data_IF_112549445918
#
_entry.id   IF_112549445918
#
_cell.length_a   1.000
_cell.length_b   1.000
_cell.length_c   1.000
_cell.angle_alpha   90.00
_cell.angle_beta   90.00
_cell.angle_gamma   90.00
#
_symmetry.space_group_name_H-M   'P 1'
#
loop_
_entity.id
_entity.type
_entity.pdbx_description
1 polymer ?
#
# COMPACT_ATOMS: atom_id res chain seq x y z
N UNK A 1 -28.86 -8.73 10.75
CA UNK A 1 -28.00 -8.70 11.91
C UNK A 1 -27.34 -7.18 10.71
N UNK A 2 -26.76 -6.40 11.75
CA UNK A 2 -26.19 -5.42 11.04
C UNK A 2 -24.96 -5.51 9.94
N UNK A 3 -24.64 -5.84 9.18
CA UNK A 3 -22.91 -5.68 8.79
C UNK A 3 -22.96 -4.75 9.09
N UNK A 4 -21.29 -4.91 9.43
CA UNK A 4 -19.93 -3.98 9.61
C UNK A 4 -19.37 -3.83 8.53
N UNK A 5 -18.50 -2.60 8.34
CA UNK A 5 -18.27 -2.35 7.40
C UNK A 5 -16.70 -2.23 7.88
N UNK A 6 -15.40 -2.10 7.19
CA UNK A 6 -14.23 -0.83 7.50
C UNK A 6 -13.76 -0.40 5.87
N UNK A 7 -13.46 0.84 6.60
CA UNK A 7 -12.33 1.60 5.35
C UNK A 7 -11.13 1.68 5.78
N UNK A 8 -10.40 1.23 4.56
CA UNK A 8 -8.84 1.57 4.79
C UNK A 8 -8.31 2.84 4.31
N UNK A 9 -8.17 3.99 4.87
CA UNK A 9 -7.39 4.83 4.39
C UNK A 9 -8.77 5.98 3.28
N UNK A 10 -9.44 5.30 3.81
CA UNK A 10 -11.32 6.07 3.02
C UNK A 10 -10.95 7.38 3.08
N UNK A 11 -11.31 7.92 4.71
CA UNK A 11 -11.52 9.27 4.78
C UNK A 11 -12.84 10.09 4.60
N UNK A 12 -13.57 9.23 4.48
CA UNK A 12 -14.98 9.70 4.43
C UNK A 12 -15.52 10.64 5.41
N UNK A 13 -15.22 11.50 6.04
CA UNK A 13 -15.61 12.35 6.82
C UNK A 13 -16.95 12.80 7.47
N UNK A 14 -17.98 12.25 6.26
CA UNK A 14 -19.43 12.89 6.24
C UNK A 14 -20.26 11.85 6.18
N UNK A 15 -19.70 10.94 6.52
CA UNK A 15 -20.62 9.38 6.46
C UNK A 15 -20.85 8.91 8.03
N UNK A 16 -21.20 9.89 8.73
CA UNK A 16 -21.95 9.04 10.49
C UNK A 16 -22.83 7.82 10.01
N UNK A 17 -22.08 7.03 9.61
CA UNK A 17 -22.72 5.80 9.50
C UNK A 17 -22.31 4.56 11.09
N UNK A 18 -23.28 4.19 11.84
CA UNK A 18 -23.35 3.13 13.00
C UNK A 18 -22.14 2.17 12.77
N UNK A 19 -22.27 1.37 11.65
CA UNK A 19 -21.59 0.17 11.49
C UNK A 19 -20.29 0.39 10.36
N UNK A 20 -19.80 1.68 10.07
CA UNK A 20 -18.62 1.68 9.23
C UNK A 20 -17.69 2.36 10.27
N UNK A 21 -16.36 1.25 10.45
CA UNK A 21 -15.08 1.70 10.69
C UNK A 21 -14.01 2.12 9.97
N UNK A 22 -13.29 3.20 10.41
CA UNK A 22 -12.39 3.57 9.70
C UNK A 22 -10.76 3.66 10.26
N UNK A 23 -10.02 3.03 9.65
CA UNK A 23 -8.76 3.44 9.71
C UNK A 23 -7.93 3.39 9.03
N UNK A 24 -6.51 3.72 9.27
CA UNK A 24 -4.81 4.04 8.42
C UNK A 24 -4.87 2.88 7.47
N UNK A 25 -4.49 2.42 6.40
CA UNK A 25 -3.89 1.44 5.53
C UNK A 25 -2.40 0.61 6.38
N UNK A 26 -2.12 1.40 7.70
CA UNK A 26 -0.69 1.14 8.57
C UNK A 26 -1.57 0.30 9.79
N UNK A 27 -2.48 0.78 10.07
CA UNK A 27 -3.50 -0.23 11.32
C UNK A 27 -3.53 -1.29 11.58
N UNK A 28 -3.30 -1.88 12.56
CA UNK A 28 -2.85 -3.21 12.86
C UNK A 28 -4.41 -3.80 13.39
N UNK A 29 -5.33 -3.90 12.28
CA UNK A 29 -6.76 -4.29 12.61
C UNK A 29 -6.76 -5.82 11.69
N UNK A 30 -7.78 -6.42 12.37
CA UNK A 30 -8.45 -7.54 11.89
C UNK A 30 -9.34 -7.35 10.61
N UNK A 31 -9.11 -7.04 9.34
CA UNK A 31 -10.21 -6.96 8.51
C UNK A 31 -11.32 -8.36 8.71
N UNK A 32 -11.23 -9.76 9.15
CA UNK A 32 -11.51 -10.42 9.00
C UNK A 32 -12.74 -10.50 10.06
N UNK A 33 -13.35 -9.01 11.31
CA UNK A 33 -14.02 -9.03 11.62
C UNK A 33 -15.68 -8.58 11.31
N UNK A 34 -15.33 -8.03 9.70
CA UNK A 34 -16.00 -6.99 8.96
C UNK A 34 -16.36 -7.96 7.89
N UNK A 35 -17.71 -7.39 7.75
CA UNK A 35 -18.66 -7.98 6.23
C UNK A 35 -18.19 -7.95 5.28
N UNK A 36 -17.28 -6.13 4.79
CA UNK A 36 -17.32 -5.88 3.77
C UNK A 36 -16.16 -4.76 4.34
N UNK A 37 -15.00 -5.05 3.44
CA UNK A 37 -13.80 -3.93 3.29
C UNK A 37 -13.67 -2.83 1.83
N UNK A 38 -13.88 -1.88 2.46
CA UNK A 38 -13.32 -0.26 1.58
C UNK A 38 -12.08 -1.03 1.29
N UNK A 39 -10.52 -0.29 0.63
CA UNK A 39 -9.58 0.33 0.34
C UNK A 39 -9.69 0.92 -0.27
N UNK A 40 -9.18 2.15 -0.17
CA UNK A 40 -8.35 3.36 -0.99
C UNK A 40 -7.13 3.59 -0.77
N UNK A 41 -6.58 2.75 -2.40
CA UNK A 41 -5.23 2.64 -2.48
C UNK A 41 -4.89 3.98 -2.89
N UNK A 42 -5.56 5.52 -3.13
CA UNK A 42 -5.59 6.55 -3.57
C UNK A 42 -3.69 6.61 -2.65
N UNK A 43 -2.81 7.12 -3.40
CA UNK A 43 -1.83 7.40 -2.14
C UNK A 43 -0.86 7.19 -0.99
N UNK A 44 -1.50 5.54 -1.10
CA UNK A 44 -1.14 4.44 -0.40
C UNK A 44 0.72 4.41 -0.12
N UNK A 45 1.37 4.96 -0.97
CA UNK A 45 2.84 5.03 -0.61
C UNK A 45 3.11 6.14 0.64
N UNK A 46 2.80 7.63 -0.05
CA UNK A 46 2.96 8.40 0.71
C UNK A 46 2.62 8.53 1.98
N UNK A 47 1.58 7.56 2.63
CA UNK A 47 1.51 6.89 4.43
C UNK A 47 2.86 6.54 4.87
N UNK A 48 3.69 5.63 4.15
CA UNK A 48 4.78 5.04 4.50
C UNK A 48 6.09 6.09 3.79
N UNK A 49 6.08 6.92 3.16
CA UNK A 49 7.38 7.99 2.56
C UNK A 49 7.33 9.33 4.34
N UNK A 50 8.33 9.15 4.40
CA UNK A 50 8.91 10.59 4.96
C UNK A 50 10.06 11.60 4.70
N UNK A 51 10.34 12.67 5.39
CA UNK A 51 11.11 12.98 4.94
C UNK A 51 12.80 12.85 5.14
N UNK A 52 12.57 11.69 5.23
CA UNK A 52 14.07 10.96 5.64
C UNK A 52 14.24 9.99 4.61
N UNK A 53 12.95 10.16 3.44
CA UNK A 53 13.54 8.82 2.30
C UNK A 53 14.22 9.72 1.40
N UNK A 54 14.74 8.65 0.59
CA UNK A 54 15.30 9.16 -0.45
C UNK A 54 14.40 9.16 -1.86
N UNK A 55 15.58 9.59 -3.17
CA UNK A 55 14.79 9.13 -3.97
C UNK A 55 15.67 8.37 -5.18
N UNK A 56 15.29 7.53 -5.54
CA UNK A 56 15.63 6.50 -6.97
C UNK A 56 15.37 6.91 -8.48
N UNK A 57 15.75 6.87 -9.35
CA UNK A 57 15.19 7.12 -10.74
C UNK A 57 14.05 8.18 -11.13
N UNK A 58 14.06 9.22 -9.63
CA UNK A 58 12.99 9.88 -9.97
C UNK A 58 11.19 9.49 -8.78
N UNK A 59 11.71 8.32 -8.26
CA UNK A 59 10.81 7.95 -7.51
C UNK A 59 11.11 7.58 -5.76
N UNK A 60 10.19 7.75 -4.78
CA UNK A 60 10.87 7.83 -3.31
C UNK A 60 11.06 5.89 -3.37
N UNK A 61 12.33 6.28 -2.66
CA UNK A 61 12.94 5.43 -2.09
C UNK A 61 13.13 5.29 -0.42
N UNK A 62 12.17 4.54 0.37
CA UNK A 62 11.70 4.39 1.49
C UNK A 62 13.17 4.18 2.59
N UNK A 63 13.08 4.12 3.73
CA UNK A 63 14.19 3.98 4.06
C UNK A 63 14.06 2.44 5.07
N UNK A 64 15.15 2.09 5.63
CA UNK A 64 14.99 0.69 5.78
C UNK A 64 13.97 0.32 6.62
N UNK A 65 13.59 1.17 7.90
CA UNK A 65 12.03 1.25 8.52
C UNK A 65 10.91 1.04 7.39
N UNK A 66 10.68 1.80 6.73
CA UNK A 66 9.53 1.65 6.08
C UNK A 66 9.22 1.01 5.20
N UNK A 67 10.73 0.31 4.41
CA UNK A 67 10.41 -0.86 3.46
C UNK A 67 10.33 -2.05 4.09
N UNK A 68 10.57 -2.21 5.42
CA UNK A 68 10.56 -3.43 6.41
C UNK A 68 9.01 -3.49 6.53
N UNK A 69 7.83 -2.11 7.00
CA UNK A 69 7.03 -1.95 7.56
C UNK A 69 5.74 -2.09 6.41
N UNK A 70 6.09 -1.56 5.24
CA UNK A 70 5.56 -1.64 3.64
C UNK A 70 4.92 -3.14 3.77
N UNK A 71 6.12 -3.62 3.76
CA UNK A 71 5.85 -5.57 3.04
C UNK A 71 5.36 -6.29 3.91
N UNK A 72 5.53 -6.01 5.26
CA UNK A 72 4.75 -6.31 6.55
C UNK A 72 3.28 -6.40 6.30
N UNK A 73 3.04 -4.80 6.18
CA UNK A 73 1.44 -4.62 6.25
C UNK A 73 0.90 -5.08 4.49
N UNK A 74 1.10 -4.87 3.65
CA UNK A 74 0.84 -5.42 2.88
C UNK A 74 0.70 -6.83 2.42
N UNK A 75 1.65 -8.06 3.15
CA UNK A 75 1.30 -8.97 2.94
C UNK A 75 0.72 -9.76 3.98
N UNK A 76 0.20 -8.82 5.40
CA UNK A 76 -0.21 -9.12 6.37
C UNK A 76 -2.18 -8.70 5.60
N UNK A 77 -2.23 -8.01 4.72
CA UNK A 77 -3.43 -7.37 4.26
C UNK A 77 -4.26 -8.08 3.12
N UNK A 78 -2.92 -8.69 2.16
CA UNK A 78 -3.06 -9.79 1.63
C UNK A 78 -3.37 -10.96 1.93
N UNK A 79 -2.77 -11.17 2.99
CA UNK A 79 -3.39 -12.29 4.02
C UNK A 79 -5.03 -12.36 4.05
N UNK A 80 -5.37 -11.69 4.70
CA UNK A 80 -6.54 -11.08 4.68
C UNK A 80 -7.68 -10.78 3.76
N UNK A 81 -7.24 -10.54 2.63
CA UNK A 81 -7.96 -10.15 1.92
C UNK A 81 -8.18 -11.71 0.91
N UNK A 82 -7.31 -12.34 0.93
CA UNK A 82 -7.47 -13.71 0.60
C UNK A 82 -8.36 -14.93 0.99
N UNK A 83 -8.76 -14.37 2.29
CA UNK A 83 -9.46 -14.93 3.52
C UNK A 83 -10.69 -14.92 3.75
N UNK A 84 -11.34 -13.59 3.20
CA UNK A 84 -12.80 -12.62 2.96
C UNK A 84 -13.03 -13.02 1.77
N UNK A 85 -12.12 -12.96 0.67
CA UNK A 85 -12.73 -13.51 -0.86
C UNK A 85 -13.42 -14.93 -0.82
N UNK A 86 -12.23 -16.08 0.13
CA UNK A 86 -12.79 -17.11 0.04
C UNK A 86 -13.97 -17.66 1.34
N UNK A 87 -14.49 -16.68 1.83
CA UNK A 87 -15.62 -16.56 2.97
C UNK A 87 -17.09 -15.87 1.87
N UNK A 88 -16.60 -15.39 0.57
CA UNK A 88 -17.83 -15.25 0.18
C UNK A 88 -18.01 -13.44 0.10
N UNK A 89 -16.84 -13.15 1.19
CA UNK A 89 -16.72 -11.28 1.98
C UNK A 89 -16.72 -10.69 0.76
N UNK A 90 -17.25 -9.23 0.53
CA UNK A 90 -16.86 -8.04 -0.50
C UNK A 90 -15.41 -7.52 0.00
N UNK A 91 -14.87 -7.46 -1.01
CA UNK A 91 -13.44 -6.29 -0.78
C UNK A 91 -14.08 -4.94 -1.84
N UNK A 92 -13.59 -3.90 -1.79
CA UNK A 92 -13.76 -3.06 -3.20
C UNK A 92 -12.69 -2.25 -2.70
N UNK A 93 -11.83 -1.70 -3.60
CA UNK A 93 -10.73 -1.40 -4.17
C UNK A 93 -10.50 0.27 -4.85
N UNK A 94 -10.52 1.08 -4.29
CA UNK A 94 -10.56 2.34 -4.88
C UNK A 94 -9.33 2.84 -5.32
N UNK A 95 -9.27 2.43 -6.53
CA UNK A 95 -8.19 3.02 -7.46
C UNK A 95 -7.74 4.26 -7.79
N UNK A 96 -6.37 5.05 -7.27
CA UNK A 96 -5.71 6.16 -7.55
C UNK A 96 -4.85 5.74 -8.11
N UNK A 97 -4.33 7.51 -8.66
CA UNK A 97 -2.68 7.46 -8.19
C UNK A 97 -2.13 7.07 -7.30
N UNK A 98 -1.41 5.72 -7.35
CA UNK A 98 -0.82 5.51 -6.45
C UNK A 98 0.63 4.69 -7.34
N UNK A 99 1.70 5.73 -7.02
CA UNK A 99 2.88 5.12 -7.42
C UNK A 99 3.91 4.74 -7.23
N UNK A 100 3.94 3.49 -7.89
CA UNK A 100 5.43 2.71 -7.08
C UNK A 100 6.80 2.96 -6.55
N UNK A 101 7.04 2.78 -5.39
CA UNK A 101 8.34 3.38 -4.74
C UNK A 101 9.80 2.00 -5.04
N UNK A 102 10.25 2.40 -4.62
CA UNK A 102 11.70 1.81 -4.45
C UNK A 102 11.93 1.37 -2.56
N UNK A 103 12.18 -0.18 -2.46
CA UNK A 103 12.35 -0.24 -1.03
C UNK A 103 13.83 -0.90 -1.10
N UNK A 104 14.54 -0.97 0.44
CA UNK A 104 15.42 -1.98 0.51
C UNK A 104 15.22 -3.49 0.45
N UNK A 105 16.57 -4.04 0.30
CA UNK A 105 16.26 -5.48 0.22
C UNK A 105 16.57 -5.83 1.60
N UNK A 106 17.32 -5.12 2.26
CA UNK A 106 18.53 -5.69 3.37
C UNK A 106 19.63 -6.12 2.85
N UNK A 107 20.05 -6.33 1.95
CA UNK A 107 20.86 -6.45 1.25
C UNK A 107 22.24 -5.57 0.90
N UNK A 108 23.57 -6.10 1.01
CA UNK A 108 24.05 -4.99 0.66
C UNK A 108 24.84 -5.29 -0.89
N UNK A 109 25.67 -4.11 -1.62
CA UNK A 109 26.53 -4.48 -2.50
C UNK A 109 27.60 -3.64 -1.87
N UNK A 110 28.91 -5.00 -2.22
CA UNK A 110 30.11 -3.70 -1.90
C UNK A 110 31.05 -4.07 -2.88
N UNK A 111 31.88 -2.48 -3.09
CA UNK A 111 32.44 -2.36 -4.78
C UNK A 111 33.87 -1.41 -3.71
N UNK A 112 34.90 -1.79 -4.59
CA UNK A 112 36.55 -1.32 -4.20
C UNK A 112 36.72 -2.04 -3.19
N UNK A 113 37.84 -2.06 -2.66
CA UNK A 113 38.76 -2.58 -1.82
C UNK A 113 39.73 -1.16 -1.09
N UNK A 114 39.93 -1.76 0.15
CA UNK A 114 41.05 -0.76 1.61
C UNK A 114 40.02 0.26 1.77
N UNK A 115 40.62 1.70 1.67
CA UNK A 115 40.13 2.81 1.74
C UNK A 115 39.19 3.31 0.82
N UNK A 116 38.95 2.54 -0.09
CA UNK A 116 37.69 2.69 -1.00
C UNK A 116 36.74 2.19 -1.07
N UNK A 117 36.96 1.23 -0.53
CA UNK A 117 35.48 0.66 -0.43
C UNK A 117 34.05 0.94 0.19
N UNK A 118 33.26 0.85 -0.95
CA UNK A 118 31.89 1.72 -0.62
C UNK A 118 30.75 -0.17 -0.32
N UNK A 119 29.78 0.86 0.58
CA UNK A 119 29.10 -0.31 1.07
C UNK A 119 27.57 0.41 0.06
N UNK A 120 26.84 -0.43 -0.63
CA UNK A 120 25.83 0.14 -1.11
C UNK A 120 24.52 -0.50 -0.87
N UNK A 121 23.57 0.06 -0.56
CA UNK A 121 22.18 -0.60 -0.65
C UNK A 121 21.77 -1.31 -1.49
N UNK A 122 20.79 -2.30 -1.37
CA UNK A 122 20.40 -3.05 -2.84
C UNK A 122 19.16 -2.35 -2.76
N UNK A 123 18.57 -1.54 -3.60
CA UNK A 123 16.98 -1.65 -4.03
C UNK A 123 15.98 -1.96 -4.39
N UNK A 124 14.77 -2.39 -4.90
CA UNK A 124 13.72 -2.75 -5.90
C UNK A 124 12.71 -2.15 -5.71
N UNK A 125 11.99 -2.21 -6.90
CA UNK A 125 11.07 -1.89 -7.42
C UNK A 125 9.36 -2.46 -6.49
N UNK A 126 9.28 -1.48 -5.90
CA UNK A 126 7.39 -2.28 -4.98
C UNK A 126 6.18 -1.55 -5.80
N UNK A 127 5.40 -2.66 -5.97
CA UNK A 127 4.06 -2.05 -7.02
C UNK A 127 3.05 -1.98 -5.93
N UNK A 128 2.88 -1.01 -5.37
CA UNK A 128 2.05 -0.11 -4.72
C UNK A 128 0.33 -0.78 -5.02
N UNK A 129 0.10 -1.97 -5.51
CA UNK A 129 -1.13 -2.63 -5.61
C UNK A 129 -0.66 -3.71 -5.19
N UNK A 130 0.17 -4.42 -4.65
CA UNK A 130 0.90 -5.50 -3.97
C UNK A 130 0.35 -6.63 -2.79
N UNK A 131 -0.83 -5.93 -2.16
CA UNK A 131 -1.53 -6.03 -1.37
C UNK A 131 -2.65 -6.47 -1.41
N UNK A 132 -2.62 -6.54 -3.02
CA UNK A 132 -4.00 -7.52 -3.76
C UNK A 132 -3.56 -8.81 -4.25
N UNK A 133 -4.45 -9.97 -3.92
CA UNK A 133 -3.26 -11.37 -4.19
C UNK A 133 -4.00 -11.69 -5.63
N UNK A 134 -4.10 -10.84 -6.45
CA UNK A 134 -4.05 -10.76 -7.78
C UNK A 134 -3.16 -9.64 -8.53
N UNK A 135 -2.30 -9.85 -9.90
CA UNK A 135 -1.22 -9.17 -9.85
C UNK A 135 -2.02 -8.55 -10.75
N UNK A 136 -1.73 -7.01 -10.23
CA UNK A 136 -2.71 -6.22 -11.63
C UNK A 136 -1.33 -5.20 -12.11
N UNK A 137 -1.13 -5.24 -13.27
CA UNK A 137 -0.58 -4.19 -14.10
C UNK A 137 -1.27 -2.94 -14.39
N UNK A 138 -1.31 -1.83 -13.24
CA UNK A 138 -1.95 -0.32 -13.59
C UNK A 138 -1.30 0.29 -14.53
N UNK A 139 -1.75 0.69 -15.48
CA UNK A 139 -1.11 1.50 -16.44
C UNK A 139 -2.04 2.74 -16.59
N UNK A 140 -1.46 3.96 -15.95
CA UNK A 140 -2.02 5.40 -15.87
C UNK A 140 -2.28 5.77 -17.43
N UNK A 141 -3.68 5.81 -17.74
CA UNK A 141 -4.30 6.38 -18.89
C UNK A 141 -4.51 7.60 -18.89
N UNK A 142 -3.70 8.78 -19.11
CA UNK A 142 -4.15 10.08 -19.01
C UNK A 142 -5.42 10.36 -20.28
N UNK A 143 -6.62 10.67 -19.82
CA UNK A 143 -7.74 10.89 -20.49
C UNK A 143 -7.79 12.35 -20.23
N UNK A 144 -9.04 12.57 -21.62
CA UNK A 144 -9.78 13.98 -21.01
C UNK A 144 -11.04 13.88 -20.18
N UNK A 145 -11.10 14.50 -19.46
CA UNK A 145 -11.81 14.66 -18.21
C UNK A 145 -13.41 14.68 -18.88
N UNK A 146 -13.97 13.36 -18.61
CA UNK A 146 -15.18 12.89 -19.08
C UNK A 146 -16.29 13.79 -17.94
N UNK A 147 -16.85 15.06 -18.27
CA UNK A 147 -17.65 15.33 -17.40
C UNK A 147 -19.20 14.78 -17.86
N UNK A 148 -19.19 14.54 -16.59
CA UNK A 148 -20.61 13.34 -16.33
C UNK A 148 -21.77 14.35 -16.58
N UNK A 149 -22.66 14.92 -17.29
CA UNK A 149 -23.80 15.72 -16.98
C UNK A 149 -24.83 14.80 -16.51
#
# INVERSE_FOLDING_TARGET
>A
MEKKIVGLNTYFKSLEYENFDEYEFSARISLLDYDAVVINAEYLITCYSTSYDSSYQNKPCLSDYNSAQIVEDFKKIEGQIKELLKQGRNVFVLMGNNDNCYIYTGEKQYSGTGRNARQTNIVREFNAYSFLPIKLNVTEVVGERIDIC
#
